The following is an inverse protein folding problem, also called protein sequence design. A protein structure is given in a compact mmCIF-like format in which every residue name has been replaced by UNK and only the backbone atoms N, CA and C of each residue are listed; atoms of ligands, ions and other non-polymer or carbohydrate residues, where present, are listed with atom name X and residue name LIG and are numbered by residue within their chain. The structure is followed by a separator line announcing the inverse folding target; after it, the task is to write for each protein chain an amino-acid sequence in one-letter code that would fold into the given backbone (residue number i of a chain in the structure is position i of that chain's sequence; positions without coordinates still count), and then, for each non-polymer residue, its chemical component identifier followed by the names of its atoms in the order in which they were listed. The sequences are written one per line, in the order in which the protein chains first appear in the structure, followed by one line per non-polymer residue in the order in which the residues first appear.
data_IF_727460422523
#
_entry.id   IF_727460422523
#
_cell.length_a   1.000
_cell.length_b   1.000
_cell.length_c   1.000
_cell.angle_alpha   90.00
_cell.angle_beta   90.00
_cell.angle_gamma   90.00
#
_symmetry.space_group_name_H-M   'P 1'
#
loop_
_entity.id
_entity.type
_entity.pdbx_description
1 polymer ?
#
# COMPACT_ATOMS: atom_id res chain seq x y z
N UNK A 1 -10.75 3.90 -11.32
CA UNK A 1 -10.02 3.13 -10.02
C UNK A 1 -9.33 4.22 -9.54
N UNK A 2 -8.71 4.64 -8.32
CA UNK A 2 -7.53 5.62 -8.15
C UNK A 2 -6.90 4.77 -7.44
N UNK A 3 -5.38 4.75 -8.13
CA UNK A 3 -4.55 3.96 -8.08
C UNK A 3 -3.24 5.07 -6.99
N UNK A 4 -3.10 4.98 -5.96
CA UNK A 4 -2.29 6.15 -5.23
C UNK A 4 -1.19 6.20 -4.06
N UNK A 5 -0.18 6.16 -4.34
CA UNK A 5 1.09 6.52 -3.32
C UNK A 5 1.51 7.82 -2.76
N UNK A 6 1.98 7.50 -1.66
CA UNK A 6 2.72 9.07 -0.77
C UNK A 6 4.15 8.53 -0.63
N UNK A 7 5.06 9.59 -0.72
CA UNK A 7 6.36 9.31 -0.44
C UNK A 7 6.96 11.13 0.03
N UNK A 8 7.33 11.14 1.36
CA UNK A 8 7.69 12.61 1.41
C UNK A 8 9.26 11.72 2.37
N UNK A 9 9.64 13.51 2.75
CA UNK A 9 10.73 13.68 3.94
C UNK A 9 12.26 13.15 3.46
N UNK A 10 13.34 12.37 3.51
CA UNK A 10 13.77 12.32 3.07
C UNK A 10 13.54 10.61 2.48
N UNK A 11 13.14 10.21 2.64
CA UNK A 11 12.14 8.78 1.69
C UNK A 11 12.58 9.08 0.07
N UNK A 12 12.07 10.67 -0.25
CA UNK A 12 11.84 10.94 -1.20
C UNK A 12 12.70 10.63 -2.34
N UNK A 13 13.94 11.19 -1.88
CA UNK A 13 15.38 10.74 -2.57
C UNK A 13 15.67 9.24 -2.05
N UNK A 14 15.47 8.20 -1.36
CA UNK A 14 16.33 6.75 -1.09
C UNK A 14 15.49 6.09 -1.49
N UNK A 15 13.83 6.29 -2.02
CA UNK A 15 12.95 5.34 -2.55
C UNK A 15 12.56 5.99 -3.69
N UNK A 16 12.87 6.99 -4.74
CA UNK A 16 12.19 7.11 -5.72
C UNK A 16 12.47 5.73 -6.35
N UNK A 17 13.59 5.28 -6.99
CA UNK A 17 13.44 4.15 -7.51
C UNK A 17 12.47 3.20 -7.32
N UNK A 18 12.84 2.62 -6.06
CA UNK A 18 10.76 1.99 -5.62
C UNK A 18 9.87 2.30 -5.49
N UNK A 19 9.53 3.64 -5.67
CA UNK A 19 8.64 3.98 -6.64
C UNK A 19 8.09 3.78 -7.55
N UNK A 20 9.26 3.90 -8.45
CA UNK A 20 9.10 4.14 -10.20
C UNK A 20 8.99 2.70 -10.20
N UNK A 21 9.35 2.05 -9.89
CA UNK A 21 9.05 0.42 -9.78
C UNK A 21 7.27 0.33 -9.61
N UNK A 22 7.22 0.48 -8.39
CA UNK A 22 5.67 0.21 -7.82
C UNK A 22 4.96 0.68 -8.69
N UNK A 23 4.56 2.27 -9.58
CA UNK A 23 3.55 2.78 -10.50
C UNK A 23 4.15 2.32 -11.14
N UNK A 24 4.66 1.77 -12.22
CA UNK A 24 5.27 0.68 -13.43
C UNK A 24 4.57 -0.32 -13.14
N UNK A 25 5.13 -1.05 -12.30
CA UNK A 25 4.28 -2.76 -12.23
C UNK A 25 2.66 -2.43 -12.37
N UNK A 26 1.84 -1.86 -11.51
CA UNK A 26 0.61 -1.21 -11.25
C UNK A 26 0.28 -0.84 -12.90
N UNK A 27 0.90 0.06 -13.68
CA UNK A 27 0.38 0.59 -14.86
C UNK A 27 -0.12 -0.41 -16.00
N UNK A 28 1.14 -1.49 -16.00
CA UNK A 28 0.89 -2.32 -16.63
C UNK A 28 0.44 -3.68 -16.78
N UNK A 29 0.15 -3.72 -15.66
CA UNK A 29 -0.80 -5.18 -15.06
C UNK A 29 -2.81 -4.30 -15.44
N UNK A 30 -3.02 -2.99 -15.23
CA UNK A 30 -4.01 -2.16 -15.25
C UNK A 30 -4.01 -1.34 -15.93
N UNK A 31 -5.01 -0.88 -17.29
CA UNK A 31 -4.57 0.06 -18.43
C UNK A 31 -4.43 1.70 -17.60
N UNK A 32 -4.08 2.16 -18.54
CA UNK A 32 -4.20 3.40 -18.58
C UNK A 32 -5.34 4.13 -18.38
N UNK A 33 -6.47 3.66 -18.66
CA UNK A 33 -8.22 4.24 -18.02
C UNK A 33 -7.95 4.79 -16.56
N UNK A 34 -7.08 4.35 -15.53
CA UNK A 34 -6.98 4.88 -14.42
C UNK A 34 -6.41 6.15 -14.09
N UNK A 35 -6.72 6.32 -13.19
CA UNK A 35 -5.82 7.30 -11.97
C UNK A 35 -4.92 7.05 -11.16
N UNK A 36 -3.56 7.78 -11.73
CA UNK A 36 -2.78 7.01 -11.06
C UNK A 36 -2.07 8.43 -10.03
N UNK A 37 -1.87 8.35 -9.01
CA UNK A 37 -1.91 9.62 -8.19
C UNK A 37 -0.27 9.23 -7.30
N UNK A 38 0.72 10.49 -7.26
CA UNK A 38 1.34 10.29 -6.25
C UNK A 38 1.56 11.74 -5.49
N UNK A 39 0.86 11.18 -3.83
CA UNK A 39 1.11 12.69 -2.87
C UNK A 39 2.89 12.92 -2.49
N UNK A 40 3.24 13.89 -2.60
CA UNK A 40 4.65 14.57 -2.06
C UNK A 40 4.54 15.74 -1.11
N UNK A 41 5.87 15.83 -0.77
CA UNK A 41 6.01 17.33 -0.53
C UNK A 41 7.27 17.72 -1.47
N UNK A 42 8.08 16.97 -2.43
CA UNK A 42 8.70 17.56 -3.37
C UNK A 42 8.49 17.18 -5.01
N UNK A 43 7.52 17.71 -5.14
CA UNK A 43 6.31 17.87 -6.53
C UNK A 43 7.56 17.72 -7.45
N UNK A 44 8.43 18.57 -7.52
CA UNK A 44 9.28 18.96 -8.81
C UNK A 44 10.19 17.88 -8.92
N UNK A 45 11.28 17.30 -7.83
CA UNK A 45 11.71 16.37 -7.97
C UNK A 45 11.08 15.08 -8.56
N UNK A 46 10.08 14.42 -8.39
CA UNK A 46 9.07 13.42 -8.15
C UNK A 46 8.99 13.25 -9.57
N UNK A 47 8.18 14.41 -10.05
CA UNK A 47 8.19 14.96 -11.57
C UNK A 47 9.04 14.67 -12.69
N UNK A 48 10.53 14.59 -12.05
CA UNK A 48 11.53 15.03 -13.10
C UNK A 48 12.51 13.65 -13.08
N UNK A 49 11.99 12.73 -12.07
CA UNK A 49 12.45 11.51 -11.96
C UNK A 49 11.49 10.30 -12.39
N UNK A 50 10.32 10.22 -12.18
CA UNK A 50 9.66 9.49 -12.71
C UNK A 50 9.14 9.54 -13.84
N UNK A 51 8.95 10.38 -14.97
CA UNK A 51 9.31 10.60 -16.39
C UNK A 51 7.99 9.81 -16.58
N UNK A 52 6.83 9.72 -15.95
CA UNK A 52 5.84 8.65 -16.67
C UNK A 52 4.14 9.80 -16.62
N UNK A 53 3.16 9.11 -16.67
CA UNK A 53 2.22 9.94 -17.13
C UNK A 53 1.50 9.50 -15.71
N UNK A 54 1.72 10.46 -14.55
CA UNK A 54 0.48 10.19 -13.29
C UNK A 54 0.86 11.74 -12.49
N UNK A 55 -0.30 11.70 -11.91
CA UNK A 55 -0.91 12.76 -11.51
C UNK A 55 0.13 13.20 -9.82
N UNK A 56 0.58 14.18 -9.95
CA UNK A 56 1.67 14.29 -8.90
C UNK A 56 1.19 15.72 -7.73
N UNK A 57 0.89 15.07 -7.22
CA UNK A 57 0.27 16.07 -5.70
C UNK A 57 1.18 16.66 -4.84
N UNK A 58 1.31 18.08 -4.40
CA UNK A 58 1.62 18.28 -3.26
C UNK A 58 0.74 17.96 -1.93
N UNK A 59 1.08 17.42 -1.18
CA UNK A 59 0.58 17.63 0.41
C UNK A 59 -0.10 19.02 0.79
N UNK A 60 -1.46 18.93 1.11
CA UNK A 60 -2.39 20.28 1.98
C UNK A 60 -0.80 20.68 3.03
N UNK A 61 -1.01 21.56 3.53
CA UNK A 61 -0.72 22.51 4.51
C UNK A 61 -1.31 21.64 5.49
N UNK A 62 -0.91 21.34 6.56
CA UNK A 62 -1.24 20.90 8.15
C UNK A 62 -2.94 21.12 8.80
N UNK A 63 -2.91 22.88 8.34
CA UNK A 63 -3.98 23.06 8.80
C UNK A 63 -5.06 22.65 8.15
N UNK A 64 -4.98 21.88 6.60
CA UNK A 64 -6.19 21.45 5.59
C UNK A 64 -6.30 19.92 6.40
N UNK A 65 -5.58 19.62 6.89
CA UNK A 65 -6.05 17.65 7.27
C UNK A 65 -5.25 17.52 8.58
N UNK A 66 -6.01 16.49 8.92
CA UNK A 66 -5.76 15.91 10.17
C UNK A 66 -4.66 14.77 10.09
N UNK A 67 -4.32 14.09 8.90
CA UNK A 67 -3.31 13.87 8.84
C UNK A 67 -2.08 13.63 8.09
N UNK A 68 -1.83 15.34 7.89
CA UNK A 68 -0.30 15.67 7.73
C UNK A 68 -0.07 15.95 8.63
N UNK A 69 0.65 14.79 9.22
CA UNK A 69 1.37 14.87 10.34
C UNK A 69 2.96 14.34 10.00
N UNK A 70 4.08 14.66 10.53
CA UNK A 70 5.11 14.70 10.50
C UNK A 70 5.63 13.61 12.24
N UNK A 71 5.71 12.69 11.99
CA UNK A 71 5.69 11.36 13.00
C UNK A 71 6.68 10.44 12.82
N UNK A 72 7.19 9.66 13.47
CA UNK A 72 7.84 8.61 13.37
C UNK A 72 6.91 7.18 12.31
N UNK A 73 5.43 7.90 13.08
CA UNK A 73 3.84 6.68 12.55
C UNK A 73 3.72 7.36 11.80
N UNK A 74 3.82 6.28 10.36
CA UNK A 74 3.52 6.76 8.85
C UNK A 74 1.91 7.44 8.35
N UNK A 75 1.23 8.12 9.72
CA UNK A 75 -0.12 8.62 9.23
C UNK A 75 -0.26 9.58 8.32
N UNK A 76 0.57 10.62 7.52
CA UNK A 76 0.99 10.85 6.19
C UNK A 76 0.58 10.46 4.97
N UNK A 77 0.66 8.55 5.29
CA UNK A 77 0.70 8.15 3.77
C UNK A 77 -1.38 8.23 3.50
N UNK A 78 -1.80 8.67 4.50
CA UNK A 78 -3.29 9.22 4.38
C UNK A 78 -4.05 10.75 4.20
N UNK A 79 -3.11 11.26 4.02
CA UNK A 79 -2.80 12.55 3.50
C UNK A 79 -3.17 12.38 2.37
N UNK A 80 -4.41 13.80 1.42
CA UNK A 80 -4.95 14.58 2.57
C UNK A 80 -6.30 13.79 3.04
N UNK A 81 -6.85 12.85 2.65
CA UNK A 81 -8.15 12.18 3.37
C UNK A 81 -7.72 10.33 2.91
N UNK A 82 -8.20 9.59 3.83
CA UNK A 82 -8.33 8.01 3.65
C UNK A 82 -9.19 7.99 2.76
N UNK A 83 -9.89 8.77 2.54
CA UNK A 83 -10.83 8.73 0.78
C UNK A 83 -10.81 9.42 0.32
N UNK A 84 -10.40 9.30 -1.09
CA UNK A 84 -10.34 10.86 -1.99
C UNK A 84 -11.77 11.05 -3.28
N UNK A 85 -12.28 9.74 -3.50
CA UNK A 85 -13.34 9.48 -3.96
C UNK A 85 -14.34 8.52 -3.88
N UNK A 86 -15.55 8.94 -3.07
CA UNK A 86 -16.28 7.61 -3.15
C UNK A 86 -16.87 6.78 -3.85
N UNK A 87 -16.85 7.05 -5.18
CA UNK A 87 -17.94 7.15 -6.02
C UNK A 87 -16.67 5.97 -6.59
N UNK A 88 -15.46 5.90 -6.56
CA UNK A 88 -14.51 5.20 -7.20
C UNK A 88 -13.81 3.91 -6.52
N UNK A 89 -13.60 2.64 -6.78
CA UNK A 89 -12.61 2.28 -6.15
C UNK A 89 -10.82 2.95 -5.86
N UNK A 90 -10.62 2.49 -4.80
CA UNK A 90 -9.23 3.62 -4.82
C UNK A 90 -8.24 2.40 -3.81
N UNK A 91 -7.44 2.42 -4.31
CA UNK A 91 -6.06 1.01 -4.22
C UNK A 91 -5.30 2.22 -3.30
N UNK A 92 -4.40 1.72 -2.75
CA UNK A 92 -3.28 2.10 -1.63
C UNK A 92 -2.55 1.58 -1.56
N UNK A 93 -1.33 2.33 -1.97
CA UNK A 93 -0.12 1.42 -2.32
C UNK A 93 1.07 2.08 -1.96
N UNK A 94 2.35 1.59 -1.17
CA UNK A 94 3.07 1.60 -0.42
C UNK A 94 4.52 1.98 -1.23
N UNK A 95 5.27 2.68 -1.66
CA UNK A 95 6.23 2.96 -2.63
C UNK A 95 7.31 1.26 -2.81
N UNK A 96 7.63 0.66 -2.01
CA UNK A 96 7.75 -0.36 -2.03
C UNK A 96 7.29 -1.98 -2.03
N UNK A 97 5.84 -1.45 -3.19
CA UNK A 97 5.19 -2.67 -3.40
C UNK A 97 5.02 -2.59 -4.78
N UNK A 98 5.04 -4.41 -5.18
CA UNK A 98 5.23 -4.48 -6.70
C UNK A 98 4.13 -5.53 -7.25
N UNK A 99 3.76 -5.26 -8.19
CA UNK A 99 2.33 -6.44 -9.12
C UNK A 99 3.53 -6.89 -10.18
N UNK A 100 3.68 -8.15 -9.56
CA UNK A 100 4.61 -8.87 -10.98
C UNK A 100 3.15 -9.70 -11.98
N UNK A 101 1.88 -9.69 -11.48
CA UNK A 101 0.75 -10.28 -12.54
C UNK A 101 -0.11 -9.89 -12.13
N UNK A 102 -1.46 -10.05 -13.09
CA UNK A 102 -2.59 -9.43 -12.84
C UNK A 102 -3.24 -9.90 -11.93
N UNK A 103 -3.67 -8.96 -11.12
CA UNK A 103 -4.00 -9.37 -9.44
C UNK A 103 -5.91 -10.40 -9.36
N UNK A 104 -5.90 -11.51 -9.91
CA UNK A 104 -7.24 -11.96 -10.36
C UNK A 104 -8.11 -11.79 -8.71
N UNK A 105 -7.24 -12.19 -7.67
CA UNK A 105 -8.02 -11.85 -6.00
C UNK A 105 -8.84 -10.43 -6.22
N UNK A 106 -8.19 -9.37 -7.16
CA UNK A 106 -8.94 -8.17 -6.87
C UNK A 106 -9.93 -8.27 -7.65
N UNK A 107 -10.46 -8.98 -8.78
CA UNK A 107 -11.67 -9.11 -9.72
C UNK A 107 -12.43 -10.01 -8.60
N UNK A 108 -12.15 -11.30 -7.79
CA UNK A 108 -12.84 -11.68 -6.83
C UNK A 108 -13.66 -10.52 -6.06
N UNK A 109 -12.72 -9.82 -4.96
CA UNK A 109 -12.96 -8.69 -4.49
C UNK A 109 -13.88 -7.78 -4.83
N UNK A 110 -13.75 -7.04 -5.98
CA UNK A 110 -14.36 -6.11 -6.74
C UNK A 110 -15.93 -6.56 -7.32
N UNK A 111 -15.98 -7.78 -7.47
CA UNK A 111 -17.03 -8.47 -7.73
C UNK A 111 -18.15 -8.93 -6.74
N UNK A 112 -17.53 -8.81 -5.45
CA UNK A 112 -18.46 -9.60 -4.29
C UNK A 112 -18.86 -8.23 -3.83
N UNK A 113 -20.38 -8.51 -3.69
CA UNK A 113 -21.03 -6.95 -3.32
C UNK A 113 -20.92 -6.82 -1.71
N UNK A 114 -20.88 -7.44 -1.29
CA UNK A 114 -21.03 -7.98 0.39
C UNK A 114 -19.63 -7.26 1.01
N UNK A 115 -18.39 -7.17 0.26
CA UNK A 115 -17.06 -6.70 0.43
C UNK A 115 -17.09 -5.53 0.33
N UNK A 116 -16.29 -4.89 1.30
CA UNK A 116 -15.83 -3.74 1.37
C UNK A 116 -14.61 -2.83 1.20
N UNK A 117 -13.70 -3.32 1.56
CA UNK A 117 -12.05 -3.29 2.15
C UNK A 117 -11.52 -4.53 1.75
N UNK A 118 -10.28 -4.35 1.27
CA UNK A 118 -9.41 -5.43 1.12
C UNK A 118 -7.56 -5.08 1.52
N UNK A 119 -6.82 -5.79 1.82
CA UNK A 119 -5.65 -5.81 2.51
C UNK A 119 -4.85 -6.40 2.46
N UNK A 120 -3.79 -6.32 2.83
CA UNK A 120 -2.73 -7.48 2.57
C UNK A 120 -2.93 -8.03 3.97
N UNK A 121 -2.80 -9.85 4.18
CA UNK A 121 -1.79 -10.34 5.57
C UNK A 121 -0.74 -10.13 6.04
N UNK A 122 -0.44 -9.81 7.36
CA UNK A 122 0.54 -9.56 8.08
C UNK A 122 1.13 -11.24 8.87
N UNK A 123 2.03 -11.34 7.67
CA UNK A 123 2.46 -12.47 8.15
C UNK A 123 2.65 -13.16 9.12
N UNK A 124 3.34 -12.67 10.04
CA UNK A 124 4.20 -12.97 11.63
C UNK A 124 3.38 -12.75 12.04
N UNK A 125 2.02 -12.20 12.74
CA UNK A 125 1.25 -11.71 13.22
C UNK A 125 1.61 -11.73 14.84
N UNK A 126 2.24 -10.49 15.07
CA UNK A 126 3.00 -10.91 16.53
C UNK A 126 2.05 -8.86 16.90
N UNK A 127 1.69 -9.10 17.96
CA UNK A 127 1.37 -7.95 18.70
C UNK A 127 2.38 -6.62 18.26
N UNK A 128 3.65 -6.63 18.39
CA UNK A 128 4.60 -5.70 17.93
C UNK A 128 3.83 -4.80 16.18
N UNK A 129 3.23 -5.70 15.80
CA UNK A 129 2.88 -4.77 14.21
C UNK A 129 1.82 -3.65 14.33
N UNK A 130 1.17 -4.05 15.19
CA UNK A 130 0.16 -2.95 15.89
C UNK A 130 0.98 -1.55 16.56
N UNK A 131 1.89 -1.82 16.43
CA UNK A 131 2.70 -0.61 17.16
C UNK A 131 2.42 -0.36 19.26
N UNK A 132 2.10 0.97 19.26
CA UNK A 132 1.73 1.26 20.72
C UNK A 132 0.02 0.94 20.62
N UNK A 133 -0.76 0.81 19.35
CA UNK A 133 -1.90 1.15 19.20
C UNK A 133 -2.67 -0.58 19.94
N UNK A 134 -1.29 -1.14 19.96
CA UNK A 134 -1.82 -2.59 20.38
C UNK A 134 -1.99 -2.92 22.29
N UNK A 135 -2.29 -1.49 22.47
CA UNK A 135 -2.94 -1.14 24.05
C UNK A 135 -4.78 -0.48 23.41
N UNK A 136 -4.77 -0.77 22.26
CA UNK A 136 -6.28 -0.52 22.26
C UNK A 136 -7.21 -2.24 21.42
N UNK A 137 -5.90 -2.22 20.89
CA UNK A 137 -6.26 -4.06 19.75
C UNK A 137 -7.01 -5.06 20.82
N UNK A 138 -8.03 -5.84 20.06
CA UNK A 138 -8.43 -7.17 21.03
C UNK A 138 -8.14 -8.39 19.76
N UNK A 139 -8.71 -9.41 20.90
CA UNK A 139 -8.37 -10.24 19.98
C UNK A 139 -8.76 -11.06 18.57
N UNK A 140 -10.13 -9.92 18.38
CA UNK A 140 -10.45 -10.13 17.04
C UNK A 140 -9.89 -8.80 15.77
N UNK A 141 -9.31 -8.20 16.37
CA UNK A 141 -7.99 -7.42 15.68
C UNK A 141 -7.13 -8.11 14.63
N UNK A 142 -7.58 -7.97 13.19
CA UNK A 142 -6.87 -8.44 12.45
C UNK A 142 -4.83 -7.75 12.59
N UNK A 143 -4.05 -8.89 12.06
CA UNK A 143 -2.77 -8.51 12.10
C UNK A 143 -2.69 -8.45 10.38
N UNK A 144 -2.84 -7.41 9.88
CA UNK A 144 -2.59 -6.43 8.69
C UNK A 144 -1.49 -5.78 8.47
N UNK A 145 -1.42 -6.08 6.90
CA UNK A 145 -0.37 -4.74 6.79
C UNK A 145 -0.98 -4.12 5.56
N UNK A 146 -0.48 -2.84 5.85
CA UNK A 146 -1.39 -1.39 5.50
C UNK A 146 -0.09 -0.82 3.98
N UNK A 147 0.83 -2.10 3.39
CA UNK A 147 1.35 -1.47 2.21
C UNK A 147 0.68 -1.58 0.64
N UNK A 148 -0.59 -2.41 0.86
CA UNK A 148 -1.75 -2.51 0.05
C UNK A 148 -3.23 -2.69 0.47
N UNK A 149 -3.73 -1.89 0.39
CA UNK A 149 -5.67 -1.69 0.38
C UNK A 149 -5.97 -0.74 -0.06
N UNK A 150 -7.63 -1.88 -0.33
CA UNK A 150 -8.43 -1.12 -1.18
C UNK A 150 -9.54 -0.88 -0.79
N UNK A 151 -10.13 0.17 -0.84
CA UNK A 151 -11.90 0.24 -0.55
C UNK A 151 -12.34 0.64 -1.99
N UNK A 152 -13.51 -0.10 -1.38
CA UNK A 152 -14.49 -0.36 -2.75
C UNK A 152 -15.38 0.70 -3.09
N UNK A 153 -15.95 1.18 -3.91
CA UNK A 153 -16.85 2.11 -4.13
C UNK A 153 -17.86 2.12 -3.56
N UNK A 154 -18.59 3.63 -2.89
CA UNK A 154 -19.47 3.15 -2.01
C UNK A 154 -19.20 2.94 -0.48
N UNK A 155 -17.53 2.77 -0.27
CA UNK A 155 -17.24 2.24 1.96
C UNK A 155 -15.93 3.53 1.42
N UNK A 156 -16.02 3.73 3.22
CA UNK A 156 -14.97 5.04 3.40
C UNK A 156 -14.32 4.22 4.62
N UNK A 157 -13.40 4.37 4.80
CA UNK A 157 -12.47 4.41 6.37
C UNK A 157 -12.76 5.60 7.24
N UNK A 158 -12.72 6.32 6.57
CA UNK A 158 -12.07 7.81 6.85
C UNK A 158 -12.64 7.76 8.39
N UNK A 159 -13.88 7.77 8.62
CA UNK A 159 -14.36 8.40 9.72
C UNK A 159 -13.73 7.29 10.97
N UNK A 160 -13.61 6.10 10.59
CA UNK A 160 -13.16 5.33 11.64
C UNK A 160 -11.13 5.44 12.39
N UNK A 161 -10.83 5.85 11.18
CA UNK A 161 -9.66 5.75 11.02
C UNK A 161 -8.84 7.35 11.47
N UNK A 162 -9.63 8.08 11.68
CA UNK A 162 -10.03 9.64 11.98
C UNK A 162 -9.79 9.30 13.55
N UNK A 163 -10.84 8.57 13.70
CA UNK A 163 -11.12 8.19 15.42
C UNK A 163 -10.01 7.07 16.24
N UNK A 164 -9.07 6.61 15.36
CA UNK A 164 -8.05 5.87 15.96
C UNK A 164 -6.64 7.16 15.82
N UNK A 165 -6.90 7.85 14.99
CA UNK A 165 -5.79 8.96 15.09
C UNK A 165 -6.00 9.65 15.97
N UNK A 166 -6.98 10.38 16.84
CA UNK A 166 -7.56 11.17 17.82
C UNK A 166 -7.22 10.38 18.76
N UNK A 167 -7.38 8.99 19.20
CA UNK A 167 -6.74 8.12 20.34
C UNK A 167 -5.57 7.97 20.65
N UNK A 168 -4.89 7.85 19.17
CA UNK A 168 -3.33 7.85 19.12
C UNK A 168 -2.78 9.17 19.49
N UNK A 169 -2.99 10.79 18.93
CA UNK A 169 -2.88 12.03 19.78
C UNK A 169 -3.00 11.89 20.91
N UNK A 170 -3.80 11.51 21.64
CA UNK A 170 -4.27 11.99 22.68
C UNK A 170 -3.90 10.60 24.25
N UNK A 171 -3.11 9.32 23.73
CA UNK A 171 -2.99 8.67 24.32
C UNK A 171 -1.22 8.02 24.16
N UNK A 172 -0.35 8.73 22.93
CA UNK A 172 0.61 7.79 23.01
C UNK A 172 1.47 9.28 22.75
N UNK A 173 2.25 8.92 23.79
CA UNK A 173 3.99 9.99 23.72
C UNK A 173 4.80 9.75 22.95
N UNK A 174 5.32 11.17 22.68
CA UNK A 174 6.00 11.17 21.44
C UNK A 174 7.36 10.00 21.15
N UNK A 175 7.98 9.49 22.20
CA UNK A 175 9.21 8.51 22.80
C UNK A 175 8.38 7.18 22.24
N UNK A 176 7.19 6.90 22.99
CA UNK A 176 6.57 5.71 22.45
C UNK A 176 6.26 5.53 21.20
N UNK A 177 6.01 6.36 20.14
CA UNK A 177 5.48 5.92 19.11
C UNK A 177 6.46 5.33 18.12
N UNK A 178 5.39 4.88 17.15
CA UNK A 178 6.33 3.20 16.22
C UNK A 178 5.80 3.81 14.59
N UNK A 179 6.58 3.16 13.81
CA UNK A 179 6.36 3.01 12.19
C UNK A 179 5.18 2.64 12.65
N UNK A 180 5.03 1.17 12.96
CA UNK A 180 3.63 0.19 13.04
C UNK A 180 2.38 1.15 13.52
N UNK A 181 2.87 2.04 13.89
CA UNK A 181 1.15 2.85 15.12
C UNK A 181 -0.13 3.11 13.79
N UNK A 182 0.31 2.98 12.48
CA UNK A 182 -0.99 3.64 11.88
C UNK A 182 -1.55 2.48 10.89
N UNK A 183 -0.59 1.38 10.81
CA UNK A 183 -1.22 -0.11 10.70
C UNK A 183 -1.71 -0.52 11.63
N UNK A 184 -1.57 -0.69 12.82
CA UNK A 184 -2.34 -0.85 14.00
C UNK A 184 -3.68 0.20 14.04
N UNK A 185 -3.92 1.15 13.72
CA UNK A 185 -4.62 2.17 13.49
C UNK A 185 -5.55 1.20 12.73
N UNK A 186 -5.00 0.88 11.33
CA UNK A 186 -6.08 0.57 10.41
C UNK A 186 -6.75 -1.18 10.70
N UNK A 187 -6.05 -2.18 11.47
CA UNK A 187 -6.21 -2.66 11.90
C UNK A 187 -7.17 -2.92 12.68
N UNK A 188 -7.21 -2.17 13.88
CA UNK A 188 -8.29 -1.87 14.64
C UNK A 188 -9.63 -1.00 14.01
N UNK A 189 -9.69 -0.02 13.08
CA UNK A 189 -10.44 0.56 12.21
C UNK A 189 -11.34 -0.91 11.41
N UNK A 190 -10.74 -1.88 10.91
CA UNK A 190 -11.10 -3.01 10.23
C UNK A 190 -11.75 -4.01 11.19
N UNK A 191 -11.77 -3.79 12.20
CA UNK A 191 -11.92 -5.37 13.06
C UNK A 191 -13.84 -5.71 13.03
N UNK A 192 -14.67 -4.43 12.89
CA UNK A 192 -15.92 -4.17 12.53
C UNK A 192 -16.09 -5.24 10.92
N UNK A 193 -15.52 -4.89 10.03
CA UNK A 193 -15.44 -5.16 8.69
C UNK A 193 -15.12 -6.98 9.14
N UNK A 194 -13.70 -7.39 9.39
CA UNK A 194 -13.35 -8.78 9.37
C UNK A 194 -14.83 -9.32 10.40
N UNK A 195 -15.68 -9.31 11.17
CA UNK A 195 -16.05 -9.94 11.91
C UNK A 195 -17.51 -9.94 11.30
N UNK A 196 -18.34 -9.05 10.61
CA UNK A 196 -19.43 -9.21 9.25
C UNK A 196 -19.22 -9.33 8.45
N UNK A 197 -17.57 -9.95 7.76
CA UNK A 197 -17.45 -10.75 6.47
C UNK A 197 -17.77 -9.69 5.40
N UNK A 198 -17.14 -8.48 5.82
CA UNK A 198 -16.91 -7.40 4.98
C UNK A 198 -15.35 -6.97 4.22
N UNK A 199 -14.23 -7.37 5.05
CA UNK A 199 -12.86 -7.50 4.50
C UNK A 199 -12.68 -8.44 3.83
N UNK A 200 -11.91 -8.88 2.56
CA UNK A 200 -10.74 -9.48 2.03
C UNK A 200 -9.39 -9.09 2.61
N UNK A 201 -8.77 -10.20 2.85
CA UNK A 201 -7.65 -10.35 3.03
C UNK A 201 -7.29 -11.25 2.41
N UNK A 202 -6.19 -10.87 1.27
CA UNK A 202 -5.15 -11.18 0.29
C UNK A 202 -4.44 -12.28 1.02
N UNK A 203 -4.41 -13.57 -0.52
CA UNK A 203 -3.68 -15.11 0.12
C UNK A 203 -2.31 -14.74 0.42
N UNK A 204 -1.54 -14.49 1.67
CA UNK A 204 0.04 -14.59 2.17
C UNK A 204 0.53 -15.34 0.92
N UNK A 205 0.24 -16.34 0.27
CA UNK A 205 1.41 -17.32 -0.59
C UNK A 205 1.40 -16.18 -1.94
N UNK A 206 0.21 -15.89 -2.14
CA UNK A 206 0.42 -14.89 -3.34
C UNK A 206 0.61 -13.32 -3.50
N UNK A 207 0.75 -12.51 -2.17
CA UNK A 207 0.65 -11.65 -1.92
C UNK A 207 1.89 -11.29 -0.94
N UNK A 208 2.78 -11.81 -1.04
CA UNK A 208 3.87 -11.85 -0.06
C UNK A 208 4.65 -10.41 0.69
N UNK A 209 5.20 -10.37 1.67
CA UNK A 209 6.19 -9.78 2.43
C UNK A 209 7.29 -10.55 2.68
N UNK A 210 8.01 -9.62 1.89
CA UNK A 210 9.92 -10.42 1.55
C UNK A 210 10.80 -9.20 2.59
N UNK A 211 11.39 -9.37 3.67
CA UNK A 211 12.73 -9.00 4.35
C UNK A 211 13.47 -10.26 4.65
N UNK A 212 14.24 -9.38 5.74
CA UNK A 212 15.60 -10.34 6.35
C UNK A 212 14.77 -10.88 7.13
N UNK A 213 13.59 -10.81 7.72
CA UNK A 213 12.93 -11.51 8.57
C UNK A 213 11.45 -12.04 8.18
N UNK A 214 11.31 -11.74 7.46
CA UNK A 214 9.76 -12.06 6.58
C UNK A 214 9.93 -13.18 5.56
N UNK A 215 10.57 -14.21 4.62
CA UNK A 215 9.96 -15.16 3.75
C UNK A 215 11.89 -14.69 3.39
N UNK A 216 12.58 -14.64 3.91
CA UNK A 216 13.88 -14.57 3.62
C UNK A 216 14.85 -15.16 2.83
N UNK A 217 14.60 -16.47 2.49
CA UNK A 217 14.92 -17.84 1.88
C UNK A 217 14.50 -18.18 0.73
N UNK A 218 13.22 -16.84 0.59
CA UNK A 218 12.52 -17.21 -0.97
C UNK A 218 13.29 -16.44 -1.88
N UNK A 219 13.63 -17.33 -2.92
CA UNK A 219 14.53 -17.28 -3.95
C UNK A 219 13.70 -17.62 -5.37
N UNK A 220 12.70 -17.79 -5.78
CA UNK A 220 11.97 -17.02 -6.92
C UNK A 220 10.23 -16.45 -6.58
N UNK A 221 9.90 -15.80 -7.45
CA UNK A 221 8.71 -15.55 -7.64
C UNK A 221 7.59 -15.92 -8.58
N UNK A 222 7.60 -17.11 -8.57
CA UNK A 222 6.45 -17.79 -10.30
C UNK A 222 5.48 -17.99 -9.53
N UNK A 223 5.10 -18.32 -8.43
CA UNK A 223 3.60 -17.85 -8.17
C UNK A 223 3.06 -17.09 -7.49
N UNK A 224 4.04 -15.82 -7.44
CA UNK A 224 3.90 -14.12 -6.61
C UNK A 224 3.44 -13.43 -7.42
N UNK A 225 1.95 -12.78 -7.15
CA UNK A 225 1.19 -11.91 -7.70
C UNK A 225 1.68 -10.68 -7.19
N UNK A 226 2.24 -10.49 -6.52
CA UNK A 226 2.30 -9.27 -5.29
C UNK A 226 3.55 -9.24 -4.41
N UNK A 227 4.55 -8.64 -4.08
CA UNK A 227 5.34 -8.69 -3.12
C UNK A 227 5.76 -6.91 -2.67
N UNK A 228 5.36 -7.33 -1.32
CA UNK A 228 5.77 -6.43 -0.40
C UNK A 228 7.38 -6.06 0.28
N UNK A 229 8.11 -5.48 -0.33
CA UNK A 229 9.62 -5.16 0.22
C UNK A 229 9.87 -4.60 1.21
N UNK A 230 9.34 -4.98 2.61
CA UNK A 230 9.49 -3.91 3.56
C UNK A 230 11.17 -3.43 4.10
N UNK A 231 10.78 -2.89 4.29
CA UNK A 231 11.54 -1.53 5.17
C UNK A 231 12.70 -2.35 6.23
N UNK A 232 13.89 -2.37 6.69
CA UNK A 232 14.62 -0.94 6.53
C UNK A 232 14.93 -0.67 5.05
N UNK A 233 15.89 -1.63 4.62
CA UNK A 233 16.66 -1.70 3.79
C UNK A 233 16.23 -2.59 1.88
N UNK A 234 15.29 -2.69 2.21
CA UNK A 234 14.29 -3.31 1.07
C UNK A 234 15.26 -4.42 0.09
N UNK A 235 15.64 -5.00 0.58
CA UNK A 235 16.74 -6.54 0.44
C UNK A 235 16.35 -6.85 -1.09
N UNK A 236 14.86 -7.74 -0.78
CA UNK A 236 13.94 -8.10 -1.90
C UNK A 236 13.65 -7.81 -3.12
N UNK A 237 13.84 -5.87 -2.97
CA UNK A 237 13.87 -5.32 -4.28
C UNK A 237 14.67 -5.22 -4.89
N UNK A 238 15.84 -5.13 -4.02
CA UNK A 238 17.23 -5.72 -4.63
C UNK A 238 17.76 -6.89 -5.15
N UNK A 239 17.19 -7.79 -4.67
CA UNK A 239 17.47 -9.37 -5.14
C UNK A 239 16.60 -9.68 -6.11
N UNK A 240 15.52 -9.17 -6.37
CA UNK A 240 14.93 -9.39 -7.05
C UNK A 240 14.16 -8.04 -8.23
N UNK A 241 15.06 -6.86 -8.13
CA UNK A 241 14.98 -6.37 -9.55
C UNK A 241 15.22 -6.74 -10.79
N UNK A 242 16.05 -7.48 -11.17
CA UNK A 242 16.07 -8.24 -12.36
C UNK A 242 14.95 -9.04 -12.82
N UNK A 243 14.05 -9.43 -12.27
CA UNK A 243 12.43 -9.81 -12.29
C UNK A 243 11.68 -8.50 -12.87
N UNK A 244 11.84 -7.99 -12.31
CA UNK A 244 10.93 -6.18 -12.27
C UNK A 244 11.56 -5.87 -13.56
N UNK A 245 12.75 -5.48 -14.05
CA UNK A 245 13.35 -5.46 -14.96
C UNK A 245 13.19 -6.29 -16.45
N UNK A 246 13.21 -7.24 -16.36
CA UNK A 246 12.11 -8.16 -17.38
C UNK A 246 10.62 -8.09 -17.39
N UNK A 247 10.16 -7.65 -16.44
CA UNK A 247 8.76 -7.35 -16.46
C UNK A 247 8.25 -6.20 -16.84
N UNK A 248 9.42 -5.27 -16.97
CA UNK A 248 8.94 -3.69 -17.23
C UNK A 248 9.33 -3.31 -18.56
N UNK A 249 10.56 -3.85 -19.00
CA UNK A 249 11.39 -3.36 -20.13
C UNK A 249 11.30 -4.04 -21.06
N UNK A 250 11.16 -5.60 -21.31
CA UNK A 250 11.15 -6.64 -22.01
C UNK A 250 9.79 -6.16 -23.07
N UNK A 251 9.95 -5.52 -24.06
CA UNK A 251 9.48 -5.03 -25.26
C UNK A 251 8.55 -6.12 -25.86
N UNK A 252 7.50 -6.44 -26.06
CA UNK A 252 6.52 -7.77 -26.21
C UNK A 252 7.30 -7.99 -27.25
N UNK A 253 7.92 -9.21 -27.85
CA UNK A 253 8.32 -9.52 -29.43
C UNK A 253 6.57 -9.61 -29.61
N UNK A 254 6.37 -8.96 -31.04
CA UNK A 254 5.25 -9.13 -31.91
C UNK A 254 5.20 -10.49 -32.34
N UNK A 255 4.04 -11.57 -31.92
CA UNK A 255 4.19 -12.78 -31.92
C UNK A 255 4.00 -12.70 -33.67
N UNK A 256 4.86 -13.26 -33.95
CA UNK A 256 5.37 -13.60 -35.62
C UNK A 256 3.87 -14.38 -35.75
N UNK A 257 3.02 -13.81 -36.33
CA UNK A 257 1.64 -14.86 -36.87
C UNK A 257 2.29 -15.93 -38.05
N UNK A 258 2.98 -16.79 -37.61
CA UNK A 258 2.91 -18.10 -38.50
C UNK A 258 1.45 -18.12 -39.46
N UNK A 259 1.18 -17.59 -40.38
CA UNK A 259 0.74 -17.73 -41.13
C UNK A 259 0.89 -18.77 -41.90
N UNK A 260 0.41 -20.21 -42.20
CA UNK A 260 0.69 -21.42 -42.83
C UNK A 260 -1.11 -22.08 -43.11
#
# INVERSE_FOLDING_TARGET
MIFRWSIWGEHVSKNIELLRYSIFSFKKQFDNNHQYIVYTDNPDFVTRYLNQEVDIRRFPLKRDTQFCINSKATWRKWCPSPRLDIKQDEFYIDSDVFLLRYPKEVDTFLSNSKLKFAILDEFRGQPYQHGVMHKKATSDTPFVNAGFFIQKAGSDISKNLVRELYWWQENVKDEERTHHDEQGALAIALTKYLMSGELFIFPKEKYMQISETSNPDIENLDDVTLFHATYPTHPAFYKFKHILDEALYKKIKPKLKNDK
#
